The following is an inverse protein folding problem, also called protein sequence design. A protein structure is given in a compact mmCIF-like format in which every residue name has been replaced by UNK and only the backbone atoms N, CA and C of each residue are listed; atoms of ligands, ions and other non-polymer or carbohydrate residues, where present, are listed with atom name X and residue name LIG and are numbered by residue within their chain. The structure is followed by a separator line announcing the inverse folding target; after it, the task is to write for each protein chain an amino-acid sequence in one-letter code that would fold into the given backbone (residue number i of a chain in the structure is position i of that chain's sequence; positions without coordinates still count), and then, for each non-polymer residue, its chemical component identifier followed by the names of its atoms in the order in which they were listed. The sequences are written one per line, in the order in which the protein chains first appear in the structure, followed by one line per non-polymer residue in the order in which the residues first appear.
data_IF_279590327989
#
_entry.id   IF_279590327989
#
_cell.length_a   1.000
_cell.length_b   1.000
_cell.length_c   1.000
_cell.angle_alpha   90.00
_cell.angle_beta   90.00
_cell.angle_gamma   90.00
#
_symmetry.space_group_name_H-M   'P 1'
#
loop_
_entity.id
_entity.type
_entity.pdbx_description
1 polymer ?
#
# COMPACT_ATOMS: atom_id res chain seq x y z
N UNK A 1 -16.55 -3.79 -34.95
CA UNK A 1 -16.67 -2.93 -33.67
C UNK A 1 -17.90 -3.41 -32.77
N UNK A 2 -16.69 -3.81 -31.94
CA UNK A 2 -17.13 -4.72 -30.90
C UNK A 2 -16.30 -4.12 -29.38
N UNK A 3 -16.05 -2.71 -28.82
CA UNK A 3 -15.71 -2.50 -27.64
C UNK A 3 -16.05 -3.21 -26.25
N UNK A 4 -15.66 -4.19 -25.66
CA UNK A 4 -16.15 -4.96 -24.87
C UNK A 4 -15.33 -4.78 -23.52
N UNK A 5 -15.93 -4.08 -22.65
CA UNK A 5 -15.24 -3.84 -21.14
C UNK A 5 -16.21 -4.63 -20.08
N UNK A 6 -15.39 -4.56 -19.07
CA UNK A 6 -15.89 -5.27 -18.13
C UNK A 6 -15.56 -4.57 -17.11
N UNK A 7 -16.51 -3.99 -16.74
CA UNK A 7 -17.28 -2.57 -15.15
C UNK A 7 -17.96 -3.32 -14.54
N UNK A 8 -17.14 -3.20 -13.70
CA UNK A 8 -18.98 -3.13 -12.15
C UNK A 8 -20.02 -2.40 -11.92
N UNK A 9 -21.07 -3.10 -12.00
CA UNK A 9 -22.19 -2.47 -12.19
C UNK A 9 -22.74 -0.97 -11.31
N UNK A 10 -22.19 -1.32 -10.04
CA UNK A 10 -22.13 0.12 -9.58
C UNK A 10 -21.34 1.19 -10.17
N UNK A 11 -20.25 1.15 -10.60
CA UNK A 11 -19.45 2.18 -11.27
C UNK A 11 -19.84 2.37 -12.68
N UNK A 12 -20.42 2.19 -13.53
CA UNK A 12 -21.21 2.13 -14.64
C UNK A 12 -21.28 3.32 -15.23
N UNK A 13 -22.32 4.19 -14.35
CA UNK A 13 -22.83 5.53 -14.25
C UNK A 13 -21.75 6.60 -14.21
N UNK A 14 -20.71 6.29 -13.59
CA UNK A 14 -19.69 7.27 -12.86
C UNK A 14 -18.42 7.14 -13.63
N UNK A 15 -18.99 6.58 -14.79
CA UNK A 15 -17.24 6.16 -16.02
C UNK A 15 -18.13 6.39 -17.30
N UNK A 16 -17.31 7.40 -17.91
CA UNK A 16 -17.67 7.22 -19.77
C UNK A 16 -16.35 7.03 -20.46
N UNK A 17 -16.44 6.36 -21.27
CA UNK A 17 -15.57 5.32 -21.86
C UNK A 17 -15.83 5.77 -24.02
N UNK A 18 -14.46 6.64 -24.24
CA UNK A 18 -14.43 7.19 -25.39
C UNK A 18 -13.84 5.68 -26.41
N UNK A 19 -14.19 5.01 -26.76
CA UNK A 19 -14.19 3.65 -27.59
C UNK A 19 -13.50 4.61 -29.50
N UNK A 20 -12.50 5.30 -29.13
CA UNK A 20 -11.67 5.37 -30.50
C UNK A 20 -11.00 4.62 -31.38
N UNK A 21 -11.04 4.19 -32.71
CA UNK A 21 -10.90 3.53 -33.41
C UNK A 21 -9.39 3.26 -33.76
N UNK A 22 -8.75 2.75 -33.22
CA UNK A 22 -7.10 3.51 -33.67
C UNK A 22 -6.82 3.27 -35.58
N UNK A 23 -7.19 4.62 -35.94
CA UNK A 23 -7.54 4.66 -37.89
C UNK A 23 -7.38 5.87 -38.08
N UNK A 24 -6.80 6.64 -37.72
CA UNK A 24 -6.22 8.20 -38.50
C UNK A 24 -5.27 9.16 -37.37
N UNK A 25 -4.00 9.21 -37.72
CA UNK A 25 -3.54 10.03 -37.47
C UNK A 25 -3.49 11.30 -38.68
N UNK A 26 -4.32 12.46 -37.83
CA UNK A 26 -4.32 13.50 -37.84
C UNK A 26 -3.54 14.42 -36.77
N UNK A 27 -2.66 15.01 -37.27
CA UNK A 27 -1.83 16.19 -36.86
C UNK A 27 -2.91 17.04 -35.93
N UNK A 28 -2.42 17.51 -34.97
CA UNK A 28 -2.59 19.11 -34.46
C UNK A 28 -2.64 19.09 -32.94
N UNK A 29 -1.28 19.11 -32.11
CA UNK A 29 -0.94 19.31 -30.89
C UNK A 29 -1.49 20.72 -30.25
N UNK A 30 -2.88 20.77 -29.84
CA UNK A 30 -3.13 21.83 -28.83
C UNK A 30 -4.93 21.37 -28.24
N UNK A 31 -4.87 21.90 -26.91
CA UNK A 31 -6.24 21.71 -26.49
C UNK A 31 -6.22 23.53 -25.38
N UNK A 32 -6.37 24.38 -26.16
CA UNK A 32 -7.27 25.30 -25.41
C UNK A 32 -8.39 24.81 -25.14
N UNK A 33 -9.35 25.39 -24.51
CA UNK A 33 -10.83 25.00 -23.68
C UNK A 33 -11.42 24.37 -24.15
N UNK A 34 -12.26 23.28 -23.95
CA UNK A 34 -13.62 23.73 -23.68
C UNK A 34 -14.00 22.84 -22.64
N UNK A 35 -14.87 23.81 -21.54
CA UNK A 35 -15.29 23.53 -20.35
C UNK A 35 -16.24 21.84 -20.40
N UNK A 36 -15.99 21.21 -19.51
CA UNK A 36 -16.83 20.14 -19.38
C UNK A 36 -17.81 20.83 -18.22
N UNK A 37 -19.49 20.15 -18.15
CA UNK A 37 -20.39 20.88 -17.11
C UNK A 37 -20.31 20.27 -15.68
N UNK A 38 -20.56 21.10 -14.66
CA UNK A 38 -20.52 20.38 -13.41
C UNK A 38 -21.11 19.04 -13.28
N UNK A 39 -20.88 18.25 -13.07
CA UNK A 39 -21.56 17.01 -12.43
C UNK A 39 -22.01 17.01 -11.29
N UNK A 40 -23.13 16.94 -10.91
CA UNK A 40 -24.29 17.25 -9.68
C UNK A 40 -24.01 16.46 -8.30
N UNK A 41 -23.74 17.53 -7.01
CA UNK A 41 -23.30 16.53 -6.42
C UNK A 41 -25.26 16.07 -5.79
N UNK A 42 -24.29 14.38 -6.10
CA UNK A 42 -25.85 13.57 -5.05
C UNK A 42 -24.68 13.20 -3.75
N UNK A 43 -25.50 14.12 -3.08
CA UNK A 43 -25.84 13.99 -1.49
C UNK A 43 -25.98 12.82 -1.11
N UNK A 44 -25.25 11.57 -0.96
CA UNK A 44 -25.53 10.15 -0.44
C UNK A 44 -25.39 10.91 1.26
N UNK A 45 -26.54 10.47 1.64
CA UNK A 45 -26.88 10.42 3.14
C UNK A 45 -26.23 10.33 3.71
N UNK A 46 -24.86 11.38 4.18
CA UNK A 46 -24.10 11.62 5.33
C UNK A 46 -24.58 11.38 6.60
N UNK A 47 -24.65 10.08 7.03
CA UNK A 47 -24.25 10.18 8.31
C UNK A 47 -23.12 10.68 8.88
N UNK A 48 -23.30 11.92 9.44
CA UNK A 48 -22.74 12.95 9.64
C UNK A 48 -21.86 12.02 10.97
N UNK A 49 -20.87 11.36 10.71
CA UNK A 49 -19.93 10.75 11.73
C UNK A 49 -18.91 11.35 11.97
N UNK A 50 -19.51 12.52 12.84
CA UNK A 50 -18.74 13.38 13.85
C UNK A 50 -17.22 13.09 13.70
N UNK A 51 -16.36 13.69 12.99
CA UNK A 51 -15.23 13.40 12.68
C UNK A 51 -14.61 13.86 14.14
N UNK A 52 -14.33 13.01 14.99
CA UNK A 52 -13.91 12.62 16.62
C UNK A 52 -12.72 14.08 16.26
N UNK A 53 -12.77 14.88 17.52
CA UNK A 53 -11.59 15.76 17.77
C UNK A 53 -10.46 15.04 18.36
N UNK A 54 -9.19 15.12 17.66
CA UNK A 54 -8.07 14.66 17.48
C UNK A 54 -7.65 14.48 19.48
N UNK A 55 -7.88 14.16 19.62
CA UNK A 55 -7.79 13.24 21.79
C UNK A 55 -6.32 14.29 21.66
N UNK A 56 -6.25 14.59 23.25
CA UNK A 56 -5.33 15.66 23.82
C UNK A 56 -4.10 14.53 24.40
N UNK A 57 -3.14 15.07 24.49
CA UNK A 57 -2.15 14.72 24.85
C UNK A 57 -2.31 13.89 26.25
N UNK A 58 -3.07 14.45 26.78
CA UNK A 58 -3.37 13.67 28.65
C UNK A 58 -4.50 12.46 27.88
N UNK A 59 -5.11 12.50 27.31
CA UNK A 59 -6.05 11.15 26.59
C UNK A 59 -5.45 10.32 26.35
N UNK A 60 -3.96 10.75 25.32
CA UNK A 60 -3.20 9.96 24.71
C UNK A 60 -2.41 9.04 25.67
N UNK A 61 -1.76 9.86 26.60
CA UNK A 61 -1.06 9.26 27.70
C UNK A 61 -1.99 8.59 28.32
N UNK A 62 -3.02 8.76 28.77
CA UNK A 62 -4.23 7.27 29.72
C UNK A 62 -4.38 6.34 29.13
N UNK A 63 -4.72 6.92 27.47
CA UNK A 63 -4.59 5.36 26.53
C UNK A 63 -3.59 4.73 27.00
N UNK A 64 -2.09 5.13 26.98
CA UNK A 64 -1.04 4.10 26.58
C UNK A 64 -0.74 3.86 27.89
N UNK A 65 -1.07 4.08 29.38
CA UNK A 65 -0.80 3.67 30.62
C UNK A 65 -2.39 2.33 30.78
N UNK A 66 -3.38 2.60 30.00
CA UNK A 66 -4.44 1.67 30.26
C UNK A 66 -3.83 0.73 29.46
N UNK A 67 -3.25 0.84 27.83
CA UNK A 67 -3.14 -0.24 27.25
C UNK A 67 -1.52 -0.91 27.76
N UNK A 68 -0.20 -0.26 28.28
CA UNK A 68 0.90 -0.70 28.96
C UNK A 68 0.52 -1.89 29.92
N UNK A 69 -0.55 -1.24 31.00
CA UNK A 69 -1.11 -2.08 32.47
C UNK A 69 -1.79 -3.58 31.60
N UNK A 70 -2.02 -3.78 30.43
CA UNK A 70 -2.69 -4.93 29.90
C UNK A 70 -1.36 -6.02 28.95
N UNK A 71 -0.17 -5.35 28.74
CA UNK A 71 1.07 -5.64 28.31
C UNK A 71 2.00 -6.87 29.22
N UNK A 72 1.46 -7.79 28.39
CA UNK A 72 3.07 -8.86 29.20
C UNK A 72 4.11 -9.07 28.40
N UNK A 73 3.88 -9.07 27.29
CA UNK A 73 5.55 -9.00 26.44
C UNK A 73 5.52 -8.18 26.20
N UNK A 74 7.16 -7.71 26.14
CA UNK A 74 7.87 -6.44 26.51
C UNK A 74 7.35 -5.52 25.48
N UNK A 75 6.36 -5.05 24.53
CA UNK A 75 5.46 -4.47 23.20
C UNK A 75 4.86 -3.53 23.79
N UNK A 76 5.34 -2.59 24.61
CA UNK A 76 5.17 -1.07 25.64
C UNK A 76 4.92 -0.54 24.74
N UNK A 77 4.19 1.18 24.84
CA UNK A 77 3.77 2.05 24.07
C UNK A 77 4.57 3.65 25.09
N UNK A 78 5.60 4.06 24.31
CA UNK A 78 6.47 5.17 24.59
C UNK A 78 5.50 6.79 24.20
N UNK A 79 5.12 7.69 25.38
CA UNK A 79 4.67 9.14 24.80
C UNK A 79 6.09 9.91 24.93
N UNK A 80 6.51 10.34 23.87
CA UNK A 80 7.45 11.41 23.84
C UNK A 80 7.10 12.72 24.21
N UNK A 81 8.34 13.67 23.93
CA UNK A 81 8.65 15.14 24.87
C UNK A 81 7.62 16.07 24.05
N UNK A 82 7.37 15.72 22.88
CA UNK A 82 6.60 16.28 21.58
C UNK A 82 5.75 16.00 21.21
N UNK A 83 5.18 15.08 22.06
CA UNK A 83 3.75 14.71 22.23
C UNK A 83 3.30 13.86 21.01
N UNK A 84 4.81 13.24 20.56
CA UNK A 84 4.63 11.92 19.64
C UNK A 84 4.83 10.91 20.37
N UNK A 85 4.22 9.45 20.01
CA UNK A 85 4.44 8.19 20.64
C UNK A 85 4.52 6.98 19.68
N UNK A 86 5.17 5.57 20.17
CA UNK A 86 5.90 4.77 19.53
C UNK A 86 5.14 3.61 20.30
N UNK A 87 5.51 2.35 19.50
CA UNK A 87 4.63 1.53 19.64
C UNK A 87 4.82 0.07 19.05
N UNK A 88 4.74 -1.31 18.75
CA UNK A 88 4.65 -2.38 17.74
C UNK A 88 3.43 -2.75 17.57
N UNK A 89 3.51 -2.70 15.81
CA UNK A 89 2.30 -3.23 15.26
C UNK A 89 3.12 -4.56 14.64
N UNK A 90 1.88 -5.64 14.24
CA UNK A 90 2.31 -6.38 14.04
C UNK A 90 1.86 -6.87 12.00
N UNK A 91 2.31 -7.00 11.40
CA UNK A 91 1.82 -6.45 9.54
C UNK A 91 1.86 -8.39 9.42
N UNK A 92 0.64 -8.62 8.75
CA UNK A 92 0.73 -9.66 7.78
C UNK A 92 1.12 -9.48 6.45
N UNK A 93 1.88 -10.10 5.98
CA UNK A 93 2.28 -10.23 4.62
C UNK A 93 1.54 -11.35 3.78
N UNK A 94 0.20 -11.34 3.36
CA UNK A 94 -0.61 -11.81 2.27
C UNK A 94 -0.38 -11.47 1.02
N UNK A 95 0.96 -12.12 0.35
CA UNK A 95 1.18 -12.11 -1.30
C UNK A 95 0.83 -12.71 -1.65
N UNK A 96 -0.21 -13.10 -2.86
CA UNK A 96 -0.84 -13.86 -3.46
C UNK A 96 0.23 -13.68 -4.90
N UNK A 97 1.05 -14.61 -5.48
CA UNK A 97 1.49 -14.69 -6.64
C UNK A 97 2.82 -14.35 -6.69
N UNK A 98 3.75 -14.68 -7.78
CA UNK A 98 5.46 -14.68 -8.01
C UNK A 98 5.90 -13.23 -7.70
N UNK A 99 6.50 -12.79 -6.77
CA UNK A 99 7.00 -11.21 -6.49
C UNK A 99 8.08 -11.47 -7.08
N UNK A 100 8.18 -10.35 -8.19
CA UNK A 100 9.58 -9.96 -8.79
C UNK A 100 10.81 -9.37 -7.54
N UNK A 101 11.94 -10.39 -7.52
CA UNK A 101 12.90 -10.11 -7.13
C UNK A 101 13.76 -9.14 -8.41
N UNK A 102 15.17 -8.08 -8.14
CA UNK A 102 15.94 -8.37 -9.38
C UNK A 102 16.78 -9.46 -9.35
N UNK A 103 17.08 -10.15 -10.36
CA UNK A 103 18.26 -11.08 -10.57
C UNK A 103 19.24 -10.63 -10.27
N UNK A 104 20.31 -10.49 -9.62
CA UNK A 104 21.73 -9.78 -9.73
C UNK A 104 22.65 -9.41 -8.41
N UNK A 105 22.02 -9.75 -6.82
CA UNK A 105 22.36 -9.81 -5.55
C UNK A 105 22.94 -11.33 -5.55
N UNK A 106 23.76 -11.51 -5.81
CA UNK A 106 24.87 -12.99 -5.30
C UNK A 106 26.15 -12.31 -4.55
N UNK A 107 26.23 -12.75 -3.83
CA UNK A 107 27.47 -12.21 -2.98
C UNK A 107 28.45 -12.50 -3.80
N UNK A 108 29.37 -11.32 -3.48
CA UNK A 108 30.86 -11.73 -5.28
C UNK A 108 31.51 -12.62 -4.71
N UNK A 109 30.99 -13.78 -5.65
CA UNK A 109 32.12 -14.86 -5.61
C UNK A 109 33.20 -14.58 -6.16
N UNK A 110 34.39 -15.53 -5.97
CA UNK A 110 35.51 -15.19 -6.47
C UNK A 110 35.62 -15.65 -8.12
N UNK A 111 34.17 -15.92 -8.60
CA UNK A 111 34.27 -16.04 -10.54
C UNK A 111 34.01 -14.94 -10.80
N UNK A 112 33.28 -14.08 -9.55
CA UNK A 112 32.88 -13.00 -10.31
C UNK A 112 33.96 -11.67 -10.68
N UNK A 113 34.88 -11.48 -10.22
CA UNK A 113 36.19 -11.06 -10.02
C UNK A 113 36.95 -11.40 -11.79
N UNK A 114 36.14 -12.56 -12.39
CA UNK A 114 37.09 -12.81 -13.91
C UNK A 114 36.09 -12.29 -15.36
N UNK A 115 35.31 -11.90 -15.10
CA UNK A 115 34.03 -11.56 -15.70
C UNK A 115 34.00 -10.43 -16.00
N UNK A 116 34.44 -9.20 -16.91
CA UNK A 116 33.64 -7.62 -16.98
C UNK A 116 32.37 -7.89 -18.15
N UNK A 117 31.52 -7.85 -16.55
CA UNK A 117 30.14 -7.65 -16.64
C UNK A 117 29.55 -6.21 -16.96
N UNK A 118 29.49 -6.27 -18.63
CA UNK A 118 28.56 -4.78 -19.02
C UNK A 118 27.35 -4.89 -17.90
N UNK A 119 27.46 -3.65 -17.83
CA UNK A 119 26.26 -3.22 -16.58
C UNK A 119 24.82 -3.15 -17.17
N UNK A 120 24.88 -2.97 -18.71
CA UNK A 120 23.49 -2.85 -19.12
C UNK A 120 22.65 -4.33 -19.37
N UNK A 121 23.72 -5.44 -19.16
CA UNK A 121 22.93 -6.65 -19.23
C UNK A 121 22.17 -7.30 -18.09
N UNK A 122 22.16 -6.99 -16.94
CA UNK A 122 21.66 -7.03 -15.58
C UNK A 122 20.51 -6.87 -15.39
N UNK A 123 19.89 -5.74 -16.23
CA UNK A 123 18.55 -5.33 -15.59
C UNK A 123 17.10 -6.14 -16.24
N UNK A 124 17.20 -6.98 -17.21
CA UNK A 124 16.37 -8.22 -17.45
C UNK A 124 16.07 -9.13 -17.01
N UNK A 125 17.05 -10.15 -16.32
CA UNK A 125 16.78 -11.19 -15.71
C UNK A 125 15.41 -11.38 -14.32
N UNK A 126 14.50 -10.88 -14.57
CA UNK A 126 13.72 -10.47 -13.73
C UNK A 126 13.07 -12.21 -13.08
N UNK A 127 13.72 -12.98 -12.20
CA UNK A 127 13.38 -13.96 -11.50
C UNK A 127 12.44 -13.98 -10.97
N UNK A 128 11.11 -14.67 -10.42
CA UNK A 128 10.18 -14.38 -9.84
C UNK A 128 10.79 -15.41 -8.32
N UNK A 129 11.03 -14.82 -7.23
CA UNK A 129 11.45 -15.83 -6.41
C UNK A 129 10.50 -15.04 -5.01
N UNK A 130 9.34 -16.40 -4.96
CA UNK A 130 8.48 -16.36 -3.70
C UNK A 130 9.25 -15.55 -2.08
N UNK A 131 8.37 -14.60 -1.75
CA UNK A 131 8.48 -14.12 -0.62
C UNK A 131 7.71 -15.74 -0.16
N UNK A 132 8.10 -16.14 1.11
CA UNK A 132 7.98 -16.98 1.91
C UNK A 132 6.11 -16.38 2.23
N UNK A 133 5.36 -17.44 1.85
CA UNK A 133 3.72 -17.05 1.77
C UNK A 133 3.73 -17.20 3.59
N UNK A 134 2.99 -15.86 3.49
CA UNK A 134 2.45 -15.77 5.01
C UNK A 134 3.25 -14.95 6.35
N UNK A 135 4.51 -14.26 5.93
CA UNK A 135 5.66 -13.55 6.44
C UNK A 135 4.55 -12.67 7.74
N UNK A 136 5.02 -12.70 8.82
CA UNK A 136 4.28 -11.96 9.87
C UNK A 136 6.01 -11.01 10.64
N UNK A 137 5.30 -10.06 9.92
CA UNK A 137 6.51 -8.68 10.82
C UNK A 137 6.25 -7.80 11.88
N UNK A 138 7.19 -7.82 12.83
CA UNK A 138 6.52 -6.69 13.99
C UNK A 138 7.53 -5.70 13.59
N UNK A 139 6.94 -4.47 13.61
CA UNK A 139 7.80 -3.24 13.27
C UNK A 139 7.34 -2.56 14.80
N UNK A 140 8.28 -1.67 15.01
CA UNK A 140 8.51 -0.58 16.03
C UNK A 140 8.08 0.59 15.01
N UNK A 141 7.28 1.39 15.41
CA UNK A 141 6.55 2.83 14.28
C UNK A 141 6.00 4.14 15.36
N UNK A 142 6.18 4.97 15.18
CA UNK A 142 5.60 6.04 15.76
C UNK A 142 4.22 6.57 15.27
N UNK A 143 3.59 7.46 15.62
CA UNK A 143 2.41 7.51 15.77
C UNK A 143 2.32 9.00 14.36
N UNK A 144 3.31 9.40 13.80
CA UNK A 144 3.57 10.08 12.74
C UNK A 144 3.89 8.88 11.23
N UNK A 145 4.48 7.33 11.52
CA UNK A 145 4.54 6.89 10.31
C UNK A 145 3.28 6.47 9.71
N UNK A 146 3.52 6.78 8.46
CA UNK A 146 2.60 6.66 7.39
C UNK A 146 2.06 5.20 6.72
N UNK A 147 1.44 5.10 6.37
CA UNK A 147 0.88 3.43 5.55
C UNK A 147 2.19 3.69 4.54
N UNK A 148 2.14 4.47 3.77
CA UNK A 148 2.93 4.49 3.06
C UNK A 148 4.65 3.84 3.32
N UNK A 149 5.01 4.85 4.20
CA UNK A 149 6.39 3.95 4.60
C UNK A 149 6.29 2.66 4.74
N UNK A 150 5.23 2.32 5.71
CA UNK A 150 5.00 1.04 6.50
C UNK A 150 5.17 0.12 4.87
N UNK A 151 4.45 0.20 3.76
CA UNK A 151 4.40 -0.41 2.59
C UNK A 151 5.98 -0.75 2.03
N UNK A 152 5.98 0.53 1.78
CA UNK A 152 7.81 0.73 1.28
C UNK A 152 8.46 0.31 1.84
N UNK A 153 8.79 0.34 2.97
CA UNK A 153 9.78 -0.62 4.03
C UNK A 153 9.87 -1.82 4.18
N UNK A 154 8.73 -2.20 4.23
CA UNK A 154 8.07 -3.71 3.85
C UNK A 154 8.63 -4.53 2.85
N UNK A 155 8.09 -3.86 1.66
CA UNK A 155 8.68 -4.13 0.31
C UNK A 155 10.24 -4.25 -0.44
N UNK A 156 10.96 -3.11 0.47
CA UNK A 156 12.80 -2.89 0.60
C UNK A 156 13.25 -4.11 1.31
N UNK A 157 12.67 -4.28 2.63
CA UNK A 157 12.99 -5.40 3.57
C UNK A 157 12.82 -6.62 2.95
N UNK A 158 11.80 -6.82 2.10
CA UNK A 158 11.76 -8.12 1.34
C UNK A 158 12.15 -8.41 0.30
N UNK A 159 12.68 -7.43 -0.40
CA UNK A 159 13.42 -6.84 -1.98
C UNK A 159 12.63 -7.23 -2.90
N UNK A 160 11.36 -6.74 -2.11
CA UNK A 160 9.68 -6.60 -3.68
C UNK A 160 10.42 -5.20 -4.31
N UNK A 161 10.40 -5.61 -5.71
CA UNK A 161 10.60 -4.35 -6.29
C UNK A 161 9.47 -4.07 -7.35
N UNK A 162 8.05 -4.57 -6.99
CA UNK A 162 7.08 -4.21 -7.61
C UNK A 162 6.67 -2.99 -7.17
N UNK A 163 6.02 -2.00 -7.94
CA UNK A 163 5.30 -0.84 -7.71
C UNK A 163 4.69 -0.48 -6.52
N UNK A 164 4.81 -0.06 -5.22
CA UNK A 164 4.12 0.10 -4.23
C UNK A 164 2.58 0.47 -4.37
N UNK A 165 2.42 1.09 -5.49
CA UNK A 165 0.88 1.33 -5.31
C UNK A 165 0.09 0.12 -5.65
N UNK A 166 0.80 -0.97 -6.25
CA UNK A 166 -0.02 -2.26 -6.12
C UNK A 166 -0.23 -2.92 -4.25
N UNK A 167 0.24 -2.18 -3.59
CA UNK A 167 0.18 -2.93 -2.46
C UNK A 167 -0.59 -2.14 -1.13
N UNK A 168 -1.77 -2.69 -0.53
CA UNK A 168 -2.22 -1.91 0.41
C UNK A 168 -1.94 -2.29 1.76
N UNK A 169 -2.39 -1.46 2.45
CA UNK A 169 -2.36 -1.98 4.29
C UNK A 169 -3.74 -2.30 4.98
N UNK A 170 -4.38 -3.37 5.14
CA UNK A 170 -5.89 -3.37 5.86
C UNK A 170 -5.91 -3.79 7.53
N UNK A 171 -6.31 -3.24 8.03
CA UNK A 171 -6.89 -3.27 9.24
C UNK A 171 -7.93 -4.59 8.94
N UNK A 172 -7.84 -6.33 9.95
CA UNK A 172 -8.56 -6.88 10.35
C UNK A 172 -8.91 -7.11 11.68
N UNK A 173 -10.35 -6.48 11.72
CA UNK A 173 -11.12 -6.49 12.51
C UNK A 173 -12.12 -8.05 12.89
N UNK A 174 -11.81 -8.04 14.32
CA UNK A 174 -12.77 -9.55 14.73
C UNK A 174 -13.94 -9.19 14.47
N UNK A 175 -15.16 -9.41 13.74
CA UNK A 175 -16.10 -9.01 13.99
C UNK A 175 -16.97 -10.78 14.85
N UNK A 176 -16.96 -10.29 16.50
CA UNK A 176 -17.40 -10.71 16.99
C UNK A 176 -18.84 -11.24 16.64
N UNK A 177 -18.89 -13.03 16.41
CA UNK A 177 -20.27 -13.43 15.88
C UNK A 177 -20.31 -13.86 14.07
N UNK A 178 -19.46 -14.77 14.13
CA UNK A 178 -19.44 -15.95 13.03
C UNK A 178 -18.68 -17.27 13.66
N UNK A 179 -19.88 -17.48 14.27
CA UNK A 179 -19.81 -19.04 14.60
C UNK A 179 -19.34 -20.07 13.47
N UNK A 180 -18.61 -21.05 14.14
CA UNK A 180 -18.28 -21.84 13.33
C UNK A 180 -19.25 -22.65 12.31
N UNK A 181 -18.34 -23.35 11.46
CA UNK A 181 -19.51 -24.39 10.61
C UNK A 181 -18.75 -25.49 10.42
#
# INVERSE_FOLDING_TARGET
ADCRYTCHQECRSLIQLDCRRPGECQSQLSPESTLLPPCSQNVTQTVEEEKPEPPTVQEIKQKIEKYNAKVTNCLLMKLNDDGTYTGFIKVHLKLRRPVTVPAGIRPQSIYDALKEVNLADTTDKRTSFYLPLDAIKQLHISSTTTVSEVIQGLLKKFMVVDNPQKFALFKEMRKDGQGEF
#
